data_IF_840917191644
#
_entry.id   IF_840917191644
#
_cell.length_a   1.000
_cell.length_b   1.000
_cell.length_c   1.000
_cell.angle_alpha   90.00
_cell.angle_beta   90.00
_cell.angle_gamma   90.00
#
_symmetry.space_group_name_H-M   'P 1'
#
loop_
_entity.id
_entity.type
_entity.pdbx_description
1 polymer ?
#
# COMPACT_ATOMS: atom_id res chain seq x y z
N UNK A 1 23.29 23.10 -13.81
CA UNK A 1 21.64 22.79 -13.31
C UNK A 1 21.94 23.03 -11.83
N UNK A 2 20.79 23.57 -11.70
CA UNK A 2 21.25 23.86 -9.66
C UNK A 2 20.37 23.09 -9.31
N UNK A 3 20.38 22.64 -8.05
CA UNK A 3 19.39 21.89 -6.96
C UNK A 3 19.30 22.97 -6.07
N UNK A 4 17.86 22.52 -5.18
CA UNK A 4 17.82 23.09 -4.26
C UNK A 4 17.24 22.02 -3.37
N UNK A 5 17.71 22.25 -1.68
CA UNK A 5 17.54 20.91 -0.51
C UNK A 5 17.29 21.85 0.24
N UNK A 6 15.71 21.71 0.67
CA UNK A 6 14.94 22.97 1.82
C UNK A 6 15.17 22.07 3.01
N UNK A 7 14.92 21.84 4.04
CA UNK A 7 15.39 21.39 5.26
C UNK A 7 14.10 22.16 6.29
N UNK A 8 13.03 21.74 6.18
CA UNK A 8 11.72 22.77 6.92
C UNK A 8 11.95 24.42 5.83
N UNK A 9 12.04 25.26 6.74
CA UNK A 9 12.27 26.36 6.12
C UNK A 9 14.10 26.95 5.66
N UNK A 10 14.75 26.05 5.93
CA UNK A 10 16.48 26.33 6.05
C UNK A 10 16.53 25.36 4.37
N UNK A 11 17.74 26.29 3.77
CA UNK A 11 17.94 26.40 2.58
C UNK A 11 19.38 25.47 3.17
N UNK A 12 19.40 24.24 2.66
CA UNK A 12 20.65 23.50 3.14
C UNK A 12 21.45 22.83 1.77
N UNK A 13 21.48 23.60 0.86
CA UNK A 13 21.86 23.18 -0.78
C UNK A 13 23.85 23.37 -0.81
N UNK A 14 23.64 24.25 0.02
CA UNK A 14 25.38 24.48 0.11
C UNK A 14 25.88 23.40 0.60
N UNK A 15 25.29 23.10 1.61
CA UNK A 15 25.97 22.23 2.28
C UNK A 15 26.26 20.28 1.90
N UNK A 16 25.14 20.72 0.92
CA UNK A 16 25.04 19.11 0.11
C UNK A 16 26.25 18.70 -0.45
N UNK A 17 27.18 17.41 -0.22
CA UNK A 17 27.89 16.75 -0.77
C UNK A 17 27.79 15.76 -1.58
N UNK A 18 26.53 14.83 -1.75
CA UNK A 18 25.64 13.94 -2.20
C UNK A 18 24.40 13.82 -1.95
N UNK A 19 24.00 13.59 -2.74
CA UNK A 19 22.72 13.46 -2.22
C UNK A 19 21.97 12.16 -3.29
N UNK A 20 21.15 11.69 -2.88
CA UNK A 20 20.11 10.17 -3.51
C UNK A 20 18.99 10.05 -2.93
N UNK A 21 18.02 9.71 -3.91
CA UNK A 21 16.45 9.52 -3.43
C UNK A 21 15.81 8.05 -4.12
N UNK A 22 14.60 7.72 -3.86
CA UNK A 22 14.00 6.54 -4.79
C UNK A 22 12.34 7.02 -4.47
N UNK A 23 11.37 7.05 -5.47
CA UNK A 23 10.49 7.08 -5.46
C UNK A 23 9.66 5.64 -6.46
N UNK A 24 8.63 5.27 -5.91
CA UNK A 24 7.98 3.66 -6.45
C UNK A 24 8.44 3.00 -6.13
N UNK A 25 8.53 1.49 -7.02
CA UNK A 25 9.06 0.38 -6.79
C UNK A 25 10.69 -0.09 -6.98
N UNK A 26 11.10 -0.92 -6.03
CA UNK A 26 12.77 -1.28 -7.24
C UNK A 26 12.79 -2.68 -7.55
N UNK A 27 11.48 -3.33 -7.87
CA UNK A 27 11.36 -4.84 -8.75
C UNK A 27 10.00 -4.41 -9.77
N UNK A 28 9.72 -5.11 -10.34
CA UNK A 28 8.71 -5.17 -11.00
C UNK A 28 7.59 -5.67 -10.62
N UNK A 29 7.68 -7.14 -9.86
CA UNK A 29 6.97 -7.52 -8.91
C UNK A 29 6.37 -7.15 -7.39
N UNK A 30 7.35 -5.87 -6.66
CA UNK A 30 6.56 -5.13 -5.95
C UNK A 30 5.44 -4.43 -6.57
N UNK A 31 4.29 -4.36 -5.36
CA UNK A 31 3.55 -3.59 -5.82
C UNK A 31 3.32 -2.30 -5.04
N UNK A 32 4.10 -2.00 -4.37
CA UNK A 32 3.62 -1.27 -3.02
C UNK A 32 5.14 -0.36 -3.50
N UNK A 33 5.14 1.02 -3.59
CA UNK A 33 6.83 1.83 -3.67
C UNK A 33 6.91 2.04 -2.23
N UNK A 34 7.92 2.92 -2.02
CA UNK A 34 8.46 3.21 -0.56
C UNK A 34 9.59 4.82 -1.06
N UNK A 35 9.12 5.90 -1.27
CA UNK A 35 10.13 6.75 -0.84
C UNK A 35 10.52 6.97 0.11
N UNK A 36 12.43 6.81 -0.36
CA UNK A 36 13.41 6.92 0.38
C UNK A 36 14.24 8.21 -0.48
N UNK A 37 14.76 8.88 0.85
CA UNK A 37 15.98 9.72 0.56
C UNK A 37 17.44 9.70 1.40
N UNK A 38 18.55 10.57 1.16
CA UNK A 38 19.53 9.90 2.16
C UNK A 38 20.45 11.21 1.29
N UNK A 39 20.21 12.43 2.28
CA UNK A 39 21.61 13.63 2.04
C UNK A 39 22.94 13.38 2.84
N UNK A 40 23.72 13.60 2.02
CA UNK A 40 25.11 14.04 3.20
C UNK A 40 25.51 15.40 2.96
N UNK A 41 25.62 16.26 4.22
CA UNK A 41 26.15 17.06 4.27
C UNK A 41 27.29 17.39 4.99
N UNK A 42 27.63 18.50 4.55
CA UNK A 42 28.84 18.92 5.14
C UNK A 42 28.62 19.49 7.03
N UNK A 43 29.39 19.30 8.27
CA UNK A 43 29.09 19.55 9.11
C UNK A 43 29.86 20.04 10.15
N UNK A 44 31.01 20.37 9.01
CA UNK A 44 32.08 20.98 9.85
C UNK A 44 31.47 22.18 11.29
N UNK A 45 30.96 23.06 10.69
CA UNK A 45 30.23 24.30 11.79
C UNK A 45 29.23 23.25 12.77
N UNK A 46 29.00 22.16 12.79
CA UNK A 46 27.99 21.05 13.75
C UNK A 46 26.28 21.39 13.50
N UNK A 47 26.42 22.33 12.66
CA UNK A 47 24.84 22.54 12.71
C UNK A 47 24.13 21.03 12.26
N UNK A 48 24.13 20.35 11.59
CA UNK A 48 23.23 19.29 11.54
C UNK A 48 23.81 18.10 12.51
N UNK A 49 24.15 18.56 13.45
CA UNK A 49 24.00 17.63 14.96
C UNK A 49 22.81 18.29 16.18
N UNK A 50 21.94 17.38 16.00
CA UNK A 50 20.73 18.30 17.28
C UNK A 50 20.86 18.45 18.35
N UNK A 51 21.49 17.77 19.19
CA UNK A 51 22.20 18.12 20.20
C UNK A 51 23.24 18.67 20.54
N UNK A 52 23.62 19.71 19.70
CA UNK A 52 24.73 20.96 19.93
C UNK A 52 24.00 22.12 19.92
N UNK A 53 24.52 22.30 21.08
CA UNK A 53 24.04 24.52 21.16
C UNK A 53 24.10 25.16 19.71
N UNK A 54 23.05 25.52 19.09
CA UNK A 54 23.44 26.26 18.56
C UNK A 54 23.02 25.34 16.72
N UNK A 55 23.08 24.64 16.66
CA UNK A 55 21.99 23.27 15.58
C UNK A 55 20.85 23.67 15.05
N UNK A 56 20.58 23.48 13.77
CA UNK A 56 19.41 23.28 13.12
C UNK A 56 18.65 22.66 14.12
N UNK A 57 17.30 23.16 14.37
CA UNK A 57 16.31 21.85 15.37
C UNK A 57 15.66 21.16 14.94
N UNK A 58 16.10 20.62 13.80
CA UNK A 58 15.28 19.40 13.17
C UNK A 58 15.17 18.18 14.02
N UNK A 59 14.19 17.25 13.66
CA UNK A 59 14.16 16.36 14.13
C UNK A 59 12.99 15.27 13.57
N UNK A 60 12.88 13.80 14.03
CA UNK A 60 11.75 12.83 12.99
C UNK A 60 10.75 13.61 12.65
N UNK A 61 10.63 14.05 11.15
CA UNK A 61 9.10 14.23 11.00
C UNK A 61 9.40 15.39 10.40
N UNK A 62 10.61 16.27 10.58
CA UNK A 62 10.60 17.90 9.89
C UNK A 62 10.53 17.47 8.12
N UNK A 63 9.80 18.19 7.63
CA UNK A 63 9.64 17.77 6.16
C UNK A 63 11.10 18.56 5.00
N UNK A 64 11.29 17.59 4.14
CA UNK A 64 12.34 17.99 3.31
C UNK A 64 11.98 18.04 1.83
N UNK A 65 12.29 18.84 0.86
CA UNK A 65 12.43 19.07 -0.22
C UNK A 65 13.66 19.01 -0.95
N UNK A 66 13.40 18.29 -2.49
CA UNK A 66 14.63 18.18 -3.01
C UNK A 66 13.69 18.33 -4.41
N UNK A 67 14.36 19.96 -4.94
CA UNK A 67 14.10 20.40 -6.43
C UNK A 67 15.45 20.78 -7.29
N UNK A 68 15.02 20.92 -8.49
CA UNK A 68 16.38 20.89 -9.82
C UNK A 68 15.59 21.75 -10.41
N UNK A 69 16.59 22.86 -10.89
CA UNK A 69 15.86 23.88 -12.08
C UNK A 69 16.55 23.25 -13.12
N UNK A 70 15.60 23.05 -14.77
CA UNK A 70 16.12 22.82 -15.53
C UNK A 70 16.24 23.58 -16.66
N UNK A 71 16.65 25.31 -16.20
CA UNK A 71 17.09 26.51 -17.01
C UNK A 71 15.54 27.26 -16.87
N UNK A 72 14.87 27.02 -16.60
CA UNK A 72 13.60 27.80 -16.63
C UNK A 72 12.54 27.98 -15.33
N UNK A 73 12.53 26.77 -14.93
CA UNK A 73 11.94 26.81 -13.43
C UNK A 73 12.23 25.46 -12.76
N UNK A 74 12.10 25.75 -11.16
CA UNK A 74 11.67 24.41 -10.01
C UNK A 74 11.22 23.24 -10.24
N UNK A 75 11.60 22.32 -10.34
CA UNK A 75 10.83 20.92 -10.55
C UNK A 75 10.91 19.69 -9.47
N UNK A 76 9.98 20.10 -8.65
CA UNK A 76 10.21 19.26 -7.30
C UNK A 76 10.74 17.51 -7.37
N UNK A 77 11.41 17.13 -7.12
CA UNK A 77 12.26 15.61 -7.58
C UNK A 77 11.81 14.89 -6.48
N UNK A 78 11.81 15.53 -5.11
CA UNK A 78 10.92 14.35 -3.87
C UNK A 78 10.80 15.41 -2.61
N UNK A 79 9.60 14.43 -2.12
CA UNK A 79 9.11 15.03 -0.62
C UNK A 79 8.74 14.28 0.43
N UNK A 80 9.26 14.49 1.19
CA UNK A 80 9.64 13.46 2.58
C UNK A 80 9.62 14.12 3.84
N UNK A 81 9.92 13.44 4.95
CA UNK A 81 10.40 14.33 6.05
C UNK A 81 11.68 13.18 6.83
N UNK A 82 12.48 14.04 7.46
CA UNK A 82 13.48 13.64 8.18
C UNK A 82 13.45 12.30 8.88
N UNK A 83 13.53 11.00 9.03
CA UNK A 83 13.27 9.93 9.41
C UNK A 83 14.73 10.00 10.63
N UNK A 84 15.58 9.96 10.41
CA UNK A 84 17.18 10.20 11.21
C UNK A 84 18.33 11.01 10.90
N UNK A 85 18.70 11.51 11.91
CA UNK A 85 20.31 12.00 11.16
C UNK A 85 21.36 10.80 11.69
N UNK A 86 22.19 10.93 11.42
CA UNK A 86 23.65 10.64 11.77
C UNK A 86 24.74 11.46 11.19
N UNK A 87 25.04 12.10 12.85
CA UNK A 87 26.22 13.65 12.51
C UNK A 87 27.32 12.40 12.79
N UNK A 88 28.35 12.65 12.32
CA UNK A 88 29.46 11.99 12.10
C UNK A 88 30.03 12.16 14.07
N UNK A 89 30.23 11.31 14.13
CA UNK A 89 30.84 11.46 15.74
C UNK A 89 32.59 10.94 15.92
N UNK A 90 33.43 11.33 16.68
CA UNK A 90 34.82 11.37 16.86
C UNK A 90 35.87 12.56 16.73
N UNK A 91 36.45 12.51 16.84
CA UNK A 91 38.10 13.17 17.05
C UNK A 91 38.30 13.75 15.72
N UNK A 92 38.85 12.80 14.85
CA UNK A 92 39.27 12.16 13.19
C UNK A 92 38.10 11.83 12.77
N UNK A 93 38.00 12.90 11.40
CA UNK A 93 37.90 12.59 9.88
C UNK A 93 37.10 14.33 9.36
N UNK A 94 36.33 13.70 8.76
CA UNK A 94 35.91 14.83 7.75
C UNK A 94 34.60 15.17 8.21
N UNK A 95 34.13 15.95 8.88
CA UNK A 95 32.67 15.84 9.68
C UNK A 95 31.57 16.08 8.55
N UNK A 96 31.11 15.37 9.01
CA UNK A 96 29.70 14.93 7.62
C UNK A 96 28.26 14.63 8.91
N UNK A 97 27.53 15.12 8.03
CA UNK A 97 26.17 14.19 8.88
C UNK A 97 25.09 13.71 7.52
N UNK A 98 25.20 12.74 8.05
CA UNK A 98 23.85 11.54 6.86
C UNK A 98 22.34 12.07 7.52
N UNK A 99 21.61 12.43 6.45
CA UNK A 99 20.44 12.64 7.04
C UNK A 99 18.99 11.11 6.18
N UNK A 100 19.04 10.39 6.02
CA UNK A 100 17.94 9.43 6.10
C UNK A 100 16.17 10.39 6.11
N UNK A 101 15.71 10.28 4.95
CA UNK A 101 14.32 10.70 4.61
C UNK A 101 13.55 9.74 4.11
N UNK A 102 12.71 9.76 4.42
CA UNK A 102 11.56 9.03 4.06
C UNK A 102 10.35 9.73 3.63
N UNK A 103 9.56 9.08 2.53
CA UNK A 103 8.83 9.29 2.28
C UNK A 103 7.48 9.16 2.95
N UNK A 104 6.27 9.78 2.22
CA UNK A 104 4.60 10.23 2.43
C UNK A 104 4.66 8.73 3.36
N UNK A 105 4.51 7.90 2.50
CA UNK A 105 4.41 6.32 2.70
C UNK A 105 4.70 6.19 3.84
N UNK A 106 6.08 6.61 4.58
CA UNK A 106 6.18 6.17 5.92
C UNK A 106 5.29 5.95 6.95
N UNK A 107 4.22 7.00 6.69
CA UNK A 107 3.05 7.38 7.79
C UNK A 107 2.49 6.02 7.91
N UNK A 108 1.97 5.75 6.74
CA UNK A 108 1.32 4.03 6.59
C UNK A 108 1.83 3.27 7.17
N UNK A 109 3.13 3.30 6.88
CA UNK A 109 3.53 1.83 7.93
C UNK A 109 3.71 2.18 10.07
N UNK A 110 3.32 3.35 10.07
CA UNK A 110 3.17 3.30 11.96
C UNK A 110 1.98 3.52 12.38
N UNK A 111 0.99 3.67 10.88
CA UNK A 111 -0.76 3.51 11.49
C UNK A 111 -0.97 2.50 11.60
N UNK A 112 -2.22 2.41 13.06
CA UNK A 112 -2.56 0.89 12.63
C UNK A 112 -4.11 0.91 12.13
N UNK A 113 -4.08 0.45 11.92
CA UNK A 113 -5.58 0.89 10.75
C UNK A 113 -6.71 -0.40 11.07
N UNK A 114 -7.52 -0.59 11.70
CA UNK A 114 -8.88 -1.56 11.39
C UNK A 114 -9.58 -1.09 10.69
N UNK A 115 -9.72 -1.50 9.16
CA UNK A 115 -11.03 -0.71 8.58
C UNK A 115 -12.25 -1.56 8.67
N UNK A 116 -13.26 -0.49 8.95
CA UNK A 116 -14.64 -1.43 8.75
C UNK A 116 -15.11 -2.48 8.08
N UNK A 117 -15.90 -3.08 8.26
CA UNK A 117 -16.48 -4.29 7.08
C UNK A 117 -17.20 -3.51 5.97
N UNK A 118 -16.43 -3.43 4.65
CA UNK A 118 -17.45 -3.22 3.23
C UNK A 118 -17.89 -4.35 2.55
N UNK A 119 -19.06 -4.11 2.30
CA UNK A 119 -19.93 -5.04 1.59
C UNK A 119 -19.82 -4.71 -0.37
N UNK A 120 -19.53 -5.12 -1.19
CA UNK A 120 -19.56 -5.07 -2.34
C UNK A 120 -18.73 -3.51 -2.88
N UNK A 121 -17.77 -3.96 -2.61
CA UNK A 121 -16.43 -2.97 -2.69
C UNK A 121 -15.24 -2.95 -3.76
N UNK A 122 -15.15 -1.98 -4.98
CA UNK A 122 -14.14 -1.93 -5.67
C UNK A 122 -12.75 -1.92 -4.72
N UNK A 123 -11.38 -2.24 -5.60
CA UNK A 123 -10.14 -2.05 -4.39
C UNK A 123 -9.56 -0.41 -4.50
N UNK A 124 -9.93 0.60 -5.29
CA UNK A 124 -9.93 1.98 -4.71
C UNK A 124 -10.84 2.39 -3.38
N UNK A 125 -11.87 1.82 -3.54
CA UNK A 125 -12.83 2.74 -2.38
C UNK A 125 -12.26 1.61 -1.34
N UNK A 126 -12.19 0.40 -1.14
CA UNK A 126 -10.79 -0.10 -0.27
C UNK A 126 -9.97 0.63 -0.05
N UNK A 127 -9.09 0.71 -0.60
CA UNK A 127 -8.21 2.14 -0.72
C UNK A 127 -8.33 3.72 0.31
N UNK A 128 -9.28 3.89 -0.27
CA UNK A 128 -10.00 5.08 0.20
C UNK A 128 -10.60 4.81 1.92
N UNK A 129 -10.74 3.95 2.54
CA UNK A 129 -11.62 3.42 3.52
C UNK A 129 -10.03 3.45 4.67
N UNK A 130 -9.11 2.91 3.84
CA UNK A 130 -8.07 2.89 4.91
C UNK A 130 -7.13 4.24 4.90
N UNK A 131 -7.07 5.17 3.98
CA UNK A 131 -6.27 6.15 3.75
C UNK A 131 -7.79 7.55 4.50
N UNK A 132 -8.82 7.06 4.67
CA UNK A 132 -9.20 8.05 5.79
C UNK A 132 -9.38 7.82 7.23
N UNK A 133 -8.35 7.14 7.61
CA UNK A 133 -8.45 7.10 9.14
C UNK A 133 -8.05 8.19 9.69
N UNK A 134 -8.17 8.55 10.96
CA UNK A 134 -8.49 9.95 11.69
C UNK A 134 -6.50 10.27 11.63
N UNK A 135 -5.75 9.12 11.89
CA UNK A 135 -4.20 9.56 11.55
C UNK A 135 -3.53 9.55 10.91
N UNK A 136 -4.55 9.30 9.42
CA UNK A 136 -4.12 9.53 7.94
C UNK A 136 -4.83 10.70 7.27
N UNK A 137 -5.82 11.18 7.84
CA UNK A 137 -6.68 12.55 7.39
C UNK A 137 -5.36 13.41 7.04
N UNK A 138 -5.54 14.60 5.64
CA UNK A 138 -4.74 15.58 5.44
C UNK A 138 -3.60 14.69 4.59
N UNK A 139 -3.30 14.02 4.28
CA UNK A 139 -2.31 13.31 3.26
C UNK A 139 -2.87 13.48 2.45
N UNK A 140 -2.07 13.94 1.26
CA UNK A 140 -2.44 14.38 -0.38
C UNK A 140 -2.68 13.37 -0.86
N UNK A 141 -3.74 12.44 -2.21
CA UNK A 141 -4.05 11.40 -2.21
C UNK A 141 -4.76 11.67 -3.76
N UNK A 142 -4.24 10.35 -4.51
CA UNK A 142 -5.09 10.56 -6.11
C UNK A 142 -4.87 8.94 -6.25
N UNK A 143 -6.38 8.31 -6.11
CA UNK A 143 -6.65 7.08 -6.03
C UNK A 143 -6.83 7.21 -7.63
N UNK A 144 -6.88 6.22 -8.20
CA UNK A 144 -7.34 6.36 -9.87
C UNK A 144 -8.14 5.03 -9.93
N UNK A 145 -9.34 4.41 -10.21
CA UNK A 145 -10.06 3.44 -10.38
C UNK A 145 -9.57 2.15 -10.61
N UNK A 146 -10.00 1.03 -9.63
CA UNK A 146 -9.56 -0.43 -10.01
C UNK A 146 -10.43 -1.05 -10.29
N UNK A 147 -10.19 -2.57 -10.38
CA UNK A 147 -11.26 -2.99 -12.01
C UNK A 147 -11.45 -4.67 -10.71
N UNK A 148 -10.79 -4.93 -9.61
CA UNK A 148 -10.75 -5.99 -8.78
C UNK A 148 -11.82 -5.76 -7.54
N UNK A 149 -12.95 -6.50 -7.71
CA UNK A 149 -14.24 -6.23 -6.60
C UNK A 149 -14.16 -6.98 -5.77
N UNK A 150 -14.63 -6.76 -4.45
CA UNK A 150 -14.70 -7.38 -3.15
C UNK A 150 -16.01 -7.54 -2.48
N UNK A 151 -16.83 -9.03 -2.61
CA UNK A 151 -17.78 -9.15 -1.69
C UNK A 151 -17.67 -8.79 -0.82
N UNK A 152 -16.82 -8.91 0.40
CA UNK A 152 -16.45 -8.23 1.54
C UNK A 152 -14.56 -8.24 1.85
N UNK A 153 -14.64 -7.00 2.87
CA UNK A 153 -13.27 -6.03 3.02
C UNK A 153 -13.36 -5.85 4.16
N UNK A 154 -12.36 -6.42 5.25
CA UNK A 154 -12.05 -5.23 6.51
C UNK A 154 -12.20 -6.84 7.16
N UNK A 155 -12.50 -7.30 7.20
CA UNK A 155 -12.28 -8.79 8.28
C UNK A 155 -10.94 -9.28 8.58
N UNK A 156 -10.54 -9.43 7.55
CA UNK A 156 -9.50 -9.85 7.97
C UNK A 156 -8.27 -9.38 9.49
N UNK A 157 -8.65 -8.04 9.14
CA UNK A 157 -7.61 -7.21 10.03
C UNK A 157 -8.16 -6.56 11.34
N UNK A 158 -9.44 -7.41 12.02
CA UNK A 158 -9.92 -7.70 13.42
C UNK A 158 -9.02 -6.79 14.48
N UNK A 159 -7.48 -7.60 13.97
CA UNK A 159 -6.05 -7.56 14.78
C UNK A 159 -5.32 -6.31 14.90
N UNK A 160 -5.71 -5.42 13.98
CA UNK A 160 -5.31 -4.51 13.62
C UNK A 160 -4.06 -4.89 12.18
N UNK A 161 -3.54 -4.00 11.68
CA UNK A 161 -2.55 -3.63 10.39
C UNK A 161 -1.86 -2.32 10.67
N UNK A 162 -0.74 -2.58 9.97
CA UNK A 162 -0.04 -1.11 9.38
C UNK A 162 -0.74 -0.73 8.08
N UNK A 163 -1.10 0.54 8.16
CA UNK A 163 -2.22 0.72 6.86
C UNK A 163 -1.36 0.26 5.49
N UNK A 164 -0.34 0.42 5.03
CA UNK A 164 0.71 0.06 4.16
C UNK A 164 0.49 -1.45 3.90
N UNK A 165 0.51 -2.26 5.06
CA UNK A 165 -0.15 -3.54 4.80
C UNK A 165 -1.30 -3.94 4.16
N UNK A 166 -2.13 -3.32 4.60
CA UNK A 166 -3.41 -3.96 3.90
C UNK A 166 -3.77 -3.19 2.54
N UNK A 167 -2.89 -1.90 2.16
CA UNK A 167 -2.94 -1.53 0.65
C UNK A 167 -1.98 -2.31 -0.18
N UNK A 168 -1.27 -2.93 0.67
CA UNK A 168 -0.88 -3.45 -0.32
C UNK A 168 -0.90 -5.13 -0.60
N UNK A 169 -2.28 -5.73 0.38
CA UNK A 169 -2.57 -6.75 0.22
C UNK A 169 -4.00 -6.23 -1.17
N UNK A 170 -4.56 -5.29 -1.08
CA UNK A 170 -5.29 -4.58 -2.13
C UNK A 170 -4.80 -4.66 -3.31
N UNK A 171 -3.51 -4.00 -3.74
CA UNK A 171 -2.80 -3.94 -4.53
C UNK A 171 -2.63 -4.89 -5.60
N UNK A 172 -2.51 -6.07 -4.36
CA UNK A 172 -1.80 -7.48 -5.11
C UNK A 172 -2.85 -8.34 -5.82
N UNK A 173 -3.94 -8.27 -4.93
CA UNK A 173 -5.38 -8.49 -5.21
C UNK A 173 -5.75 -7.47 -6.44
N UNK A 174 -5.46 -6.68 -6.81
CA UNK A 174 -5.94 -5.92 -7.64
C UNK A 174 -5.12 -6.27 -9.35
N UNK A 175 -3.67 -6.49 -9.03
CA UNK A 175 -2.78 -5.90 -10.08
C UNK A 175 -1.80 -5.01 -10.18
N UNK A 176 -2.52 -3.63 -9.43
CA UNK A 176 -2.35 -2.54 -9.68
C UNK A 176 -1.14 -1.96 -8.65
N UNK A 177 -0.95 -1.15 -8.50
CA UNK A 177 0.56 -0.10 -8.08
C UNK A 177 0.02 1.10 -7.26
N UNK A 178 0.93 1.21 -6.07
CA UNK A 178 0.36 2.30 -5.09
C UNK A 178 2.04 2.89 -4.45
N UNK A 179 2.32 4.01 -4.93
CA UNK A 179 3.23 4.76 -4.41
C UNK A 179 3.07 6.21 -4.02
N UNK A 180 4.03 6.69 -3.58
CA UNK A 180 3.74 8.75 -3.67
C UNK A 180 4.47 8.89 -4.65
N UNK A 181 4.37 9.91 -5.55
CA UNK A 181 5.07 10.85 -6.30
C UNK A 181 5.67 11.85 -5.21
N UNK A 182 6.64 12.18 -6.54
CA UNK A 182 7.58 13.91 -6.20
C UNK A 182 7.30 14.37 -5.48
N UNK A 183 5.71 15.05 -5.17
CA UNK A 183 4.90 16.03 -4.46
C UNK A 183 4.97 15.11 -3.26
N UNK A 184 5.23 14.08 -2.78
CA UNK A 184 4.37 13.20 -2.04
C UNK A 184 3.39 13.01 -2.25
N UNK A 185 2.51 13.00 -2.99
CA UNK A 185 0.93 12.42 -3.02
C UNK A 185 1.07 11.43 -2.88
N UNK A 186 0.09 10.38 -2.15
CA UNK A 186 -0.05 9.02 -2.22
C UNK A 186 -0.73 8.84 -3.39
N UNK A 187 -0.66 7.88 -4.52
CA UNK A 187 -0.81 7.58 -5.82
C UNK A 187 -1.24 6.53 -6.00
N UNK A 188 -2.54 5.93 -5.96
CA UNK A 188 -2.88 4.64 -6.32
C UNK A 188 -3.41 4.22 -8.14
N UNK A 189 -2.69 3.35 -8.76
CA UNK A 189 -3.00 2.84 -10.00
C UNK A 189 -3.47 1.65 -10.16
N UNK A 190 -4.92 0.97 -10.65
CA UNK A 190 -5.24 -0.12 -10.75
C UNK A 190 -4.41 -0.41 -11.86
N UNK A 191 -4.48 -2.08 -12.21
CA UNK A 191 -4.13 -2.69 -13.41
C UNK A 191 -4.50 -2.36 -14.12
N UNK A 192 -5.63 -1.45 -15.37
CA UNK A 192 -6.14 -1.26 -16.32
C UNK A 192 -5.43 0.07 -16.78
N UNK A 193 -4.41 0.90 -16.00
CA UNK A 193 -3.83 2.39 -16.24
C UNK A 193 -2.99 2.22 -17.28
N UNK A 194 -2.55 0.81 -17.55
CA UNK A 194 -1.40 0.70 -18.25
C UNK A 194 -1.92 0.54 -20.06
N UNK A 195 -3.42 0.16 -19.98
CA UNK A 195 -3.93 -0.03 -21.04
C UNK A 195 -5.15 1.03 -21.48
N UNK A 196 -4.95 1.99 -20.89
CA UNK A 196 -5.31 3.16 -21.61
C UNK A 196 -4.76 3.68 -23.27
N UNK A 197 -5.29 4.06 -23.85
CA UNK A 197 -5.34 4.35 -25.45
C UNK A 197 -4.97 5.27 -25.52
N UNK A 198 -3.45 5.82 -26.27
CA UNK A 198 -2.94 6.92 -26.41
C UNK A 198 -1.71 7.14 -26.59
N UNK A 199 -1.10 8.69 -27.44
CA UNK A 199 0.05 8.70 -27.32
C UNK A 199 1.02 8.47 -26.08
N UNK A 200 2.30 7.34 -25.97
CA UNK A 200 3.41 7.53 -24.83
C UNK A 200 3.46 9.04 -25.01
N UNK A 201 3.80 9.68 -23.47
CA UNK A 201 4.21 10.81 -22.74
C UNK A 201 5.75 11.49 -23.42
N UNK A 202 6.53 10.15 -23.69
CA UNK A 202 7.64 10.57 -24.46
C UNK A 202 7.92 9.48 -25.15
N UNK A 203 8.93 9.50 -25.88
CA UNK A 203 9.63 8.34 -26.77
C UNK A 203 10.91 8.65 -26.45
N UNK A 204 11.88 7.76 -26.43
CA UNK A 204 13.43 7.33 -26.33
C UNK A 204 14.18 6.70 -27.15
N UNK A 205 14.64 7.06 -28.06
CA UNK A 205 14.79 6.68 -29.04
C UNK A 205 16.58 6.12 -29.06
N UNK A 206 17.63 6.37 -28.26
CA UNK A 206 18.57 6.34 -27.65
C UNK A 206 18.14 6.01 -26.30
N UNK A 207 18.98 4.57 -25.88
CA UNK A 207 19.10 4.16 -24.48
C UNK A 207 20.39 4.42 -23.77
N UNK A 208 20.32 5.45 -22.90
CA UNK A 208 21.14 6.02 -21.76
C UNK A 208 22.66 5.30 -21.79
N UNK A 209 22.92 5.63 -20.82
CA UNK A 209 23.80 4.77 -20.54
C UNK A 209 24.23 3.14 -20.40
N UNK A 210 23.21 2.55 -19.57
CA UNK A 210 23.28 1.30 -19.60
C UNK A 210 21.26 1.05 -19.74
N UNK A 211 21.41 -0.45 -20.12
CA UNK A 211 19.64 -0.83 -20.54
C UNK A 211 19.87 -2.21 -20.10
N UNK A 212 18.72 -2.83 -18.92
CA UNK A 212 18.69 -4.09 -19.16
C UNK A 212 17.76 -4.32 -19.42
N UNK A 213 17.88 -5.30 -21.09
CA UNK A 213 17.22 -5.54 -21.71
C UNK A 213 17.32 -7.28 -21.68
N UNK A 214 16.24 -8.21 -21.81
CA UNK A 214 16.19 -9.72 -21.64
C UNK A 214 14.59 -10.03 -22.48
N UNK A 215 14.87 -10.98 -23.70
CA UNK A 215 14.19 -11.29 -24.16
C UNK A 215 13.69 -13.22 -24.13
N UNK A 216 12.30 -12.80 -23.45
CA UNK A 216 11.80 -13.99 -23.36
C UNK A 216 11.95 -14.42 -21.94
N UNK A 217 12.51 -13.70 -20.90
CA UNK A 217 12.81 -13.86 -19.76
C UNK A 217 12.24 -13.91 -18.90
N UNK A 218 10.48 -13.72 -18.86
CA UNK A 218 9.27 -13.44 -18.62
C UNK A 218 7.94 -14.70 -19.14
N UNK A 219 8.05 -15.35 -19.90
CA UNK A 219 7.03 -16.36 -19.96
C UNK A 219 6.62 -16.70 -19.11
N UNK A 220 4.93 -16.95 -19.03
CA UNK A 220 4.05 -17.18 -18.07
C UNK A 220 2.74 -18.03 -19.09
N UNK A 221 2.49 -18.94 -19.01
CA UNK A 221 1.78 -19.81 -19.80
C UNK A 221 0.86 -20.57 -19.37
N UNK A 222 0.95 -20.24 -18.00
CA UNK A 222 -0.22 -21.18 -16.78
C UNK A 222 0.03 -20.24 -15.37
N UNK A 223 -1.18 -20.05 -15.17
CA UNK A 223 -1.66 -18.95 -14.21
C UNK A 223 -2.56 -19.58 -13.49
N UNK A 224 -2.18 -19.96 -11.91
CA UNK A 224 -2.85 -20.53 -11.05
C UNK A 224 -3.28 -19.26 -9.58
N UNK A 225 -4.58 -19.11 -9.51
CA UNK A 225 -4.44 -17.96 -8.54
C UNK A 225 -5.75 -18.54 -7.48
N UNK A 226 -5.33 -18.59 -6.42
CA UNK A 226 -5.95 -18.92 -4.79
C UNK A 226 -6.66 -18.01 -4.29
N UNK A 227 -7.75 -18.28 -4.35
CA UNK A 227 -9.17 -17.29 -3.69
C UNK A 227 -9.12 -18.02 -2.52
N UNK A 228 -9.98 -16.74 -1.89
CA UNK A 228 -11.05 -17.45 -0.37
C UNK A 228 -12.47 -16.60 -0.33
N UNK A 229 -12.98 -17.99 -1.21
CA UNK A 229 -14.74 -17.60 -1.03
C UNK A 229 -14.69 -17.05 0.38
N UNK A 230 -15.99 -16.12 0.60
CA UNK A 230 -16.65 -15.69 1.43
C UNK A 230 -18.22 -15.97 1.48
N UNK A 231 -19.04 -15.90 2.68
CA UNK A 231 -20.10 -16.31 2.78
C UNK A 231 -20.59 -15.42 3.68
N UNK A 232 -22.51 -14.71 3.92
CA UNK A 232 -22.69 -14.34 5.20
C UNK A 232 -23.37 -15.76 5.92
N UNK A 233 -23.13 -15.70 7.03
CA UNK A 233 -23.63 -16.77 8.08
C UNK A 233 -24.71 -16.89 8.27
N UNK A 234 -25.50 -17.16 9.89
CA UNK A 234 -26.86 -17.57 9.88
C UNK A 234 -26.63 -16.23 11.00
N UNK A 235 -27.83 -15.09 11.37
CA UNK A 235 -28.28 -14.25 12.35
C UNK A 235 -27.84 -14.92 13.79
N UNK A 236 -27.90 -13.97 14.63
CA UNK A 236 -27.93 -14.50 16.35
C UNK A 236 -27.06 -15.38 16.30
N UNK A 237 -25.75 -15.46 15.59
CA UNK A 237 -24.34 -16.25 15.81
C UNK A 237 -23.63 -15.51 17.22
N UNK A 238 -23.58 -16.41 18.22
CA UNK A 238 -22.17 -15.71 19.13
C UNK A 238 -21.12 -15.57 18.41
N UNK A 239 -20.13 -14.85 18.30
CA UNK A 239 -19.46 -14.34 17.70
C UNK A 239 -17.78 -13.68 18.67
N UNK A 240 -18.20 -13.65 19.79
CA UNK A 240 -17.47 -13.69 21.07
C UNK A 240 -17.90 -13.68 22.39
N UNK A 241 -17.66 -14.22 23.10
CA UNK A 241 -17.42 -14.73 24.52
C UNK A 241 -16.40 -14.49 25.60
N UNK A 242 -17.11 -13.37 27.02
CA UNK A 242 -16.03 -13.18 27.37
C UNK A 242 -15.88 -14.36 28.43
N UNK A 243 -14.39 -14.59 29.00
CA UNK A 243 -13.64 -15.78 29.51
C UNK A 243 -13.35 -15.32 30.84
N UNK A 244 -13.97 -15.38 31.83
CA UNK A 244 -13.85 -14.99 33.65
C UNK A 244 -14.44 -13.64 33.75
N UNK A 245 -14.71 -13.39 35.07
CA UNK A 245 -15.57 -12.14 35.47
C UNK A 245 -14.42 -10.89 35.18
N UNK A 246 -15.18 -10.18 34.14
CA UNK A 246 -14.39 -8.73 34.88
C UNK A 246 -15.21 -7.63 35.64
N UNK A 247 -14.19 -7.10 35.68
CA UNK A 247 -14.39 -6.02 37.20
C UNK A 247 -14.76 -4.64 36.73
N UNK A 248 -15.89 -4.10 36.93
CA UNK A 248 -16.38 -2.56 36.06
C UNK A 248 -16.18 -1.76 37.38
N UNK A 249 -15.59 -0.11 37.46
CA UNK A 249 -15.64 0.46 38.00
C UNK A 249 -17.01 1.78 38.30
N UNK A 250 -17.36 2.09 39.33
CA UNK A 250 -18.56 2.72 39.61
C UNK A 250 -17.55 4.27 37.85
N UNK A 251 -18.19 4.75 37.51
CA UNK A 251 -17.56 6.36 37.03
C UNK A 251 -16.85 6.12 36.04
N UNK A 252 -16.58 5.11 35.94
CA UNK A 252 -15.57 4.99 34.89
C UNK A 252 -15.36 3.65 33.60
N UNK A 253 -15.81 4.39 32.41
CA UNK A 253 -16.14 3.39 31.24
C UNK A 253 -14.99 2.56 31.25
N UNK A 254 -15.19 0.97 31.08
CA UNK A 254 -14.45 -0.19 30.68
C UNK A 254 -14.60 -0.22 29.04
N UNK A 255 -13.63 0.21 28.27
CA UNK A 255 -13.58 -0.10 26.88
C UNK A 255 -12.97 -1.33 26.39
N UNK A 256 -13.64 -1.60 25.66
CA UNK A 256 -12.89 -4.00 25.17
C UNK A 256 -13.39 -4.01 23.68
N UNK A 257 -12.21 -4.02 23.09
CA UNK A 257 -12.00 -4.06 21.57
C UNK A 257 -11.85 -5.88 21.32
N UNK A 258 -12.69 -6.17 21.47
CA UNK A 258 -13.19 -8.03 21.07
C UNK A 258 -13.38 -8.14 19.70
N UNK A 259 -12.73 -9.14 19.59
CA UNK A 259 -12.23 -9.53 17.84
C UNK A 259 -13.17 -10.85 18.11
N UNK A 260 -14.01 -10.91 16.74
CA UNK A 260 -14.91 -11.61 16.32
C UNK A 260 -14.27 -13.21 15.53
N UNK A 261 -14.71 -14.22 16.41
CA UNK A 261 -14.57 -15.45 15.94
C UNK A 261 -15.95 -16.47 16.06
N UNK A 262 -15.79 -17.48 14.69
CA UNK A 262 -17.09 -18.22 14.76
C UNK A 262 -16.72 -19.62 15.66
N UNK A 263 -18.01 -20.46 16.23
CA UNK A 263 -17.93 -21.51 16.68
C UNK A 263 -16.66 -22.67 16.54
N UNK A 264 -15.64 -22.58 15.40
CA UNK A 264 -14.64 -23.09 15.35
C UNK A 264 -13.32 -22.39 15.93
N UNK A 265 -13.29 -21.04 16.47
CA UNK A 265 -12.57 -20.12 16.55
C UNK A 265 -11.95 -19.41 15.59
N UNK A 266 -12.22 -19.64 14.45
CA UNK A 266 -11.70 -18.70 13.15
C UNK A 266 -11.86 -17.61 13.11
N UNK A 267 -11.35 -16.22 13.11
CA UNK A 267 -11.33 -15.22 12.86
C UNK A 267 -12.55 -15.06 11.40
N UNK A 268 -13.99 -14.14 11.51
CA UNK A 268 -14.65 -13.56 11.13
C UNK A 268 -14.98 -11.97 11.14
N UNK A 269 -15.73 -11.81 9.86
CA UNK A 269 -16.40 -10.34 9.94
C UNK A 269 -17.21 -10.22 11.15
N UNK A 270 -18.20 -9.35 10.78
CA UNK A 270 -20.00 -9.35 10.82
C UNK A 270 -20.34 -8.06 10.06
N UNK A 271 -21.41 -8.87 9.39
CA UNK A 271 -22.02 -7.93 8.71
C UNK A 271 -23.19 -7.62 9.19
N UNK A 272 -23.31 -7.89 10.73
CA UNK A 272 -24.33 -7.20 11.89
C UNK A 272 -23.84 -7.40 13.29
N UNK A 273 -24.00 -6.72 13.76
CA UNK A 273 -23.81 -7.15 15.19
C UNK A 273 -25.49 -6.72 16.00
N UNK A 274 -25.61 -7.67 16.68
CA UNK A 274 -26.88 -7.17 17.76
C UNK A 274 -26.49 -6.27 18.96
N UNK A 275 -27.13 -5.77 19.16
CA UNK A 275 -27.30 -4.61 20.40
C UNK A 275 -26.92 -5.65 21.63
N UNK A 276 -26.20 -5.45 22.32
CA UNK A 276 -26.05 -6.49 23.61
C UNK A 276 -27.48 -6.38 24.70
N UNK A 277 -28.10 -7.00 25.01
CA UNK A 277 -29.50 -7.61 25.62
C UNK A 277 -29.25 -7.81 27.21
N UNK A 278 -30.02 -6.91 27.94
CA UNK A 278 -29.77 -7.37 29.16
C UNK A 278 -30.26 -8.42 29.72
N UNK A 279 -29.43 -9.26 30.79
CA UNK A 279 -30.18 -10.69 31.08
C UNK A 279 -30.14 -11.63 30.20
N UNK A 280 -29.43 -11.56 28.55
CA UNK A 280 -29.32 -12.41 27.88
C UNK A 280 -28.33 -12.56 27.63
N UNK A 281 -27.30 -11.31 27.43
CA UNK A 281 -26.43 -11.29 26.21
C UNK A 281 -24.96 -11.28 27.86
N UNK A 282 -25.23 -10.18 28.74
CA UNK A 282 -24.42 -9.96 29.81
C UNK A 282 -25.16 -10.12 31.09
N UNK A 283 -24.67 -10.37 32.04
CA UNK A 283 -25.36 -10.14 33.35
C UNK A 283 -24.14 -9.58 34.34
N UNK A 284 -24.55 -8.87 35.52
CA UNK A 284 -23.58 -8.39 35.99
C UNK A 284 -23.93 -9.07 37.93
N UNK A 285 -22.85 -9.17 38.43
CA UNK A 285 -23.06 -9.82 40.50
C UNK A 285 -21.85 -8.23 40.90
N UNK A 286 -22.03 -8.34 42.15
CA UNK A 286 -21.33 -7.63 43.17
C UNK A 286 -20.39 -8.88 43.27
N UNK A 287 -20.43 -9.77 43.40
CA UNK A 287 -18.94 -10.66 43.09
C UNK A 287 -18.49 -11.44 41.79
N UNK A 288 -17.29 -11.93 41.84
CA UNK A 288 -16.77 -12.34 40.49
C UNK A 288 -17.71 -13.78 40.48
N UNK A 289 -17.80 -14.60 41.54
CA UNK A 289 -18.55 -15.85 41.46
C UNK A 289 -20.12 -16.08 41.19
N UNK A 290 -20.45 -14.82 41.09
CA UNK A 290 -21.60 -14.71 40.91
C UNK A 290 -22.83 -15.19 41.88
N UNK A 291 -22.07 -15.51 43.48
CA UNK A 291 -22.56 -15.75 44.80
C UNK A 291 -23.54 -14.36 45.56
N UNK A 292 -23.06 -13.05 44.90
CA UNK A 292 -23.17 -12.18 45.49
C UNK A 292 -24.84 -11.06 45.16
N UNK A 293 -25.35 -9.99 45.25
CA UNK A 293 -26.28 -9.33 44.55
C UNK A 293 -26.53 -9.11 43.49
N UNK A 294 -27.47 -9.36 42.50
CA UNK A 294 -27.33 -9.10 40.52
C UNK A 294 -27.34 -7.93 41.15
N UNK A 295 -26.41 -7.31 40.34
CA UNK A 295 -26.15 -6.18 39.50
C UNK A 295 -25.86 -5.39 38.29
N UNK A 296 -27.00 -6.69 37.59
CA UNK A 296 -27.09 -6.75 36.26
C UNK A 296 -27.96 -5.29 35.48
N UNK A 297 -28.66 -4.32 36.27
CA UNK A 297 -29.46 -3.13 36.21
C UNK A 297 -28.41 -2.41 36.37
N UNK A 298 -27.61 -2.40 36.84
CA UNK A 298 -26.63 -1.43 37.11
C UNK A 298 -25.32 -0.96 36.11
N UNK A 299 -25.25 -1.93 34.74
CA UNK A 299 -24.40 -2.21 34.03
C UNK A 299 -24.81 -1.73 32.52
N UNK A 300 -24.45 -1.09 31.60
CA UNK A 300 -24.85 -1.54 30.25
C UNK A 300 -23.55 -1.48 29.42
N UNK A 301 -23.86 -2.08 28.29
CA UNK A 301 -22.74 -2.40 27.60
C UNK A 301 -23.74 -2.17 26.28
N UNK A 302 -22.88 -1.30 25.58
CA UNK A 302 -22.78 -0.39 24.39
C UNK A 302 -21.92 -0.75 22.88
N UNK A 303 -22.35 -0.92 21.53
CA UNK A 303 -21.43 -1.00 20.81
C UNK A 303 -21.04 0.32 20.42
N UNK A 304 -19.77 0.49 20.33
CA UNK A 304 -19.36 2.14 19.97
C UNK A 304 -18.47 1.85 18.65
N UNK A 305 -17.94 0.86 17.95
CA UNK A 305 -17.96 0.85 16.91
C UNK A 305 -17.86 -0.45 16.85
N UNK A 306 -18.07 -0.90 15.35
CA UNK A 306 -17.58 -1.92 14.28
C UNK A 306 -16.47 -1.87 13.45
N UNK A 307 -15.86 -2.75 13.75
CA UNK A 307 -14.87 -3.30 12.82
C UNK A 307 -14.60 -3.93 11.93
N UNK A 308 -13.96 -4.56 10.61
CA UNK A 308 -14.29 -5.51 10.33
C UNK A 308 -14.15 -6.89 10.62
N UNK A 309 -13.60 -7.40 11.68
CA UNK A 309 -13.32 -8.02 12.17
C UNK A 309 -13.16 -8.38 13.85
N UNK A 310 -13.51 -6.91 14.76
CA UNK A 310 -13.23 -6.86 15.92
C UNK A 310 -14.90 -5.97 16.38
N UNK A 311 -14.83 -5.85 17.31
CA UNK A 311 -15.92 -4.99 17.85
C UNK A 311 -15.69 -4.65 19.14
N UNK A 312 -15.46 -3.37 19.52
CA UNK A 312 -15.20 -1.98 20.39
C UNK A 312 -16.92 -1.84 21.53
N UNK A 313 -16.50 -2.49 22.50
CA UNK A 313 -17.39 -2.33 23.19
C UNK A 313 -17.32 -1.35 24.48
N UNK A 314 -18.53 -0.01 25.30
CA UNK A 314 -18.23 0.75 26.35
C UNK A 314 -18.98 0.02 26.88
N UNK A 315 -18.62 -0.46 28.31
CA UNK A 315 -19.21 -0.76 29.56
C UNK A 315 -19.01 0.21 30.38
N UNK A 316 -20.34 0.17 31.55
CA UNK A 316 -20.59 1.47 31.96
C UNK A 316 -21.45 0.86 32.98
N UNK A 317 -20.81 1.16 34.55
CA UNK A 317 -21.80 0.90 35.58
C UNK A 317 -21.51 2.33 36.14
N UNK A 318 -23.42 2.68 36.50
CA UNK A 318 -24.42 3.13 36.95
C UNK A 318 -24.31 3.14 38.60
N UNK A 319 -23.87 2.19 39.07
CA UNK A 319 -24.01 1.77 40.46
C UNK A 319 -22.71 2.76 41.59
N UNK A 320 -23.30 2.82 42.97
CA UNK A 320 -21.88 3.20 43.71
C UNK A 320 -20.40 2.78 43.73
N UNK A 321 -21.09 1.27 43.55
CA UNK A 321 -20.20 0.06 43.78
C UNK A 321 -19.50 -1.02 42.70
N UNK A 322 -18.13 -0.89 42.69
CA UNK A 322 -17.87 -2.03 41.79
C UNK A 322 -18.80 -3.22 41.78
N UNK A 323 -18.64 -3.92 40.32
CA UNK A 323 -19.62 -4.88 39.95
C UNK A 323 -18.69 -5.64 39.02
N UNK A 324 -19.27 -7.08 38.83
CA UNK A 324 -18.42 -8.08 37.89
C UNK A 324 -19.67 -7.89 36.97
N UNK A 325 -19.09 -8.04 35.78
CA UNK A 325 -19.26 -8.42 34.42
C UNK A 325 -19.13 -9.91 34.73
N UNK A 326 -19.79 -11.09 34.64
CA UNK A 326 -19.89 -12.18 34.49
C UNK A 326 -19.13 -13.00 33.51
N UNK A 327 -18.99 -14.13 33.55
CA UNK A 327 -18.34 -15.01 32.46
C UNK A 327 -19.19 -15.48 31.60
N UNK A 328 -19.54 -15.61 30.32
CA UNK A 328 -20.18 -15.86 29.76
C UNK A 328 -21.04 -14.86 28.95
N UNK A 329 -20.49 -13.79 29.31
CA UNK A 329 -21.06 -12.11 28.53
C UNK A 329 -20.78 -12.58 27.40
N UNK A 330 -21.35 -12.16 26.20
CA UNK A 330 -21.34 -12.20 24.66
C UNK A 330 -21.89 -11.20 23.58
N UNK A 331 -20.91 -11.22 22.58
CA UNK A 331 -21.37 -10.82 21.17
C UNK A 331 -21.87 -11.51 20.42
N UNK A 332 -23.51 -11.10 19.71
CA UNK A 332 -23.65 -11.63 18.67
C UNK A 332 -24.42 -11.03 17.62
N UNK A 333 -24.36 -11.66 16.47
CA UNK A 333 -24.18 -11.37 14.50
C UNK A 333 -24.46 -12.18 14.21
N UNK A 334 -24.58 -11.14 12.51
CA UNK A 334 -24.44 -12.42 11.51
C UNK A 334 -22.80 -12.08 10.93
N UNK A 335 -22.46 -12.85 11.20
CA UNK A 335 -20.77 -13.35 10.16
C UNK A 335 -20.83 -13.73 9.36
N UNK A 336 -19.88 -12.88 8.82
CA UNK A 336 -19.46 -13.10 7.03
C UNK A 336 -17.76 -14.30 7.41
N UNK A 337 -17.97 -15.61 6.61
CA UNK A 337 -17.52 -16.38 7.10
C UNK A 337 -16.49 -16.76 5.89
N UNK A 338 -15.60 -17.10 5.81
CA UNK A 338 -14.31 -16.84 4.76
C UNK A 338 -14.21 -18.89 4.61
N UNK A 339 -13.83 -19.27 3.32
CA UNK A 339 -14.16 -20.61 3.17
C UNK A 339 -12.96 -20.95 2.79
N UNK A 340 -12.48 -22.39 2.39
CA UNK A 340 -10.86 -22.68 2.10
C UNK A 340 -10.62 -22.06 0.97
N UNK A 341 -9.08 -22.26 0.87
CA UNK A 341 -9.17 -21.34 -0.34
C UNK A 341 -9.57 -22.29 -1.39
N UNK A 342 -10.09 -21.88 -2.61
CA UNK A 342 -9.91 -22.40 -3.72
C UNK A 342 -9.49 -22.33 -5.05
N UNK A 343 -8.54 -22.97 -5.61
CA UNK A 343 -7.82 -22.68 -6.90
C UNK A 343 -8.56 -22.47 -8.71
N UNK A 344 -8.57 -21.15 -8.97
CA UNK A 344 -8.38 -20.87 -10.39
C UNK A 344 -7.29 -21.63 -10.85
N UNK A 345 -7.63 -22.01 -12.55
CA UNK A 345 -6.52 -21.96 -13.54
C UNK A 345 -6.61 -21.91 -14.21
N UNK A 346 -5.80 -20.91 -15.15
CA UNK A 346 -5.85 -20.69 -17.01
C UNK A 346 -4.45 -20.98 -17.48
N UNK A 347 -4.30 -21.28 -18.76
CA UNK A 347 -3.31 -21.58 -19.53
C UNK A 347 -3.74 -21.36 -20.84
N UNK A 348 -2.36 -20.86 -21.59
CA UNK A 348 -2.15 -20.95 -22.93
C UNK A 348 -1.21 -21.95 -23.41
N UNK A 349 -2.12 -23.10 -23.62
CA UNK A 349 -1.75 -24.40 -24.57
C UNK A 349 -0.90 -23.88 -25.71
N UNK A 350 -1.00 -23.24 -26.14
CA UNK A 350 -0.40 -22.84 -27.56
C UNK A 350 1.11 -22.59 -27.28
N UNK A 351 1.25 -21.44 -26.66
CA UNK A 351 2.24 -20.85 -26.00
C UNK A 351 3.14 -22.16 -24.92
N UNK A 352 2.38 -22.98 -24.10
CA UNK A 352 2.85 -23.86 -23.53
C UNK A 352 3.52 -24.98 -24.29
N UNK A 353 2.90 -25.21 -25.23
CA UNK A 353 3.37 -26.38 -26.38
C UNK A 353 4.79 -26.06 -27.25
N UNK A 354 5.09 -24.38 -27.39
CA UNK A 354 6.09 -24.13 -28.09
C UNK A 354 6.67 -23.91 -27.11
N UNK A 355 7.09 -23.26 -25.72
CA UNK A 355 7.83 -23.03 -24.81
C UNK A 355 8.28 -23.72 -23.53
N UNK A 356 7.64 -24.69 -23.58
CA UNK A 356 6.87 -25.78 -22.13
C UNK A 356 6.43 -25.13 -21.02
N UNK A 357 6.12 -25.32 -20.35
CA UNK A 357 5.12 -25.18 -19.42
C UNK A 357 5.97 -24.34 -18.30
N UNK A 358 5.39 -23.03 -18.12
CA UNK A 358 6.33 -21.64 -17.25
C UNK A 358 4.54 -21.39 -16.30
N UNK A 359 4.69 -22.09 -15.09
CA UNK A 359 3.62 -21.37 -14.33
C UNK A 359 3.68 -20.33 -13.57
N UNK A 360 3.06 -19.53 -12.98
CA UNK A 360 2.58 -18.66 -12.26
C UNK A 360 1.91 -18.96 -11.19
N UNK A 361 2.25 -19.21 -9.46
CA UNK A 361 1.02 -19.54 -8.81
C UNK A 361 1.23 -18.27 -7.46
N UNK A 362 0.02 -17.48 -7.32
CA UNK A 362 -0.44 -16.52 -6.66
C UNK A 362 -1.50 -16.97 -5.99
N UNK A 363 -1.18 -16.48 -4.28
CA UNK A 363 -2.26 -17.01 -3.19
C UNK A 363 -2.92 -15.64 -2.83
N UNK A 364 -3.84 -15.03 -3.25
CA UNK A 364 -4.27 -13.77 -2.83
C UNK A 364 -5.74 -13.99 -1.57
N UNK A 365 -5.60 -14.22 -0.85
CA UNK A 365 -6.95 -14.43 0.00
C UNK A 365 -7.70 -13.67 -0.05
N UNK A 366 -7.82 -12.42 -0.62
CA UNK A 366 -8.36 -10.86 -0.46
C UNK A 366 -9.64 -11.01 -1.73
N UNK A 367 -9.53 -12.16 -2.88
CA UNK A 367 -10.29 -12.18 -4.12
C UNK A 367 -11.38 -13.41 -3.17
N UNK A 368 -12.75 -13.28 -3.00
CA UNK A 368 -13.18 -13.87 -3.05
C UNK A 368 -14.49 -14.22 -3.42
N UNK A 369 -14.11 -14.37 -5.07
CA UNK A 369 -14.88 -15.40 -5.41
C UNK A 369 -13.95 -15.88 -6.82
N UNK A 370 -14.30 -17.02 -7.24
CA UNK A 370 -13.54 -17.87 -8.57
C UNK A 370 -13.75 -16.53 -10.05
N UNK A 371 -14.80 -16.02 -9.83
CA UNK A 371 -14.58 -14.98 -11.14
C UNK A 371 -13.60 -13.93 -10.98
N UNK A 372 -13.25 -13.23 -9.68
CA UNK A 372 -12.08 -12.36 -9.73
C UNK A 372 -10.63 -12.98 -9.70
N UNK A 373 -10.90 -14.52 -9.34
CA UNK A 373 -9.32 -15.21 -9.29
C UNK A 373 -9.55 -15.11 -10.84
N UNK A 374 -10.26 -16.23 -11.64
CA UNK A 374 -10.07 -15.99 -13.11
C UNK A 374 -9.62 -14.69 -13.92
N UNK A 375 -10.19 -13.81 -13.66
CA UNK A 375 -9.92 -12.31 -14.45
C UNK A 375 -8.57 -11.70 -13.89
N UNK A 376 -8.39 -12.08 -12.70
CA UNK A 376 -7.03 -12.05 -12.07
C UNK A 376 -5.92 -12.95 -12.94
N UNK A 377 -6.44 -13.93 -13.19
CA UNK A 377 -5.50 -15.17 -13.84
C UNK A 377 -5.16 -14.79 -15.49
N UNK A 378 -6.35 -14.21 -16.10
CA UNK A 378 -6.65 -13.56 -17.66
C UNK A 378 -5.56 -12.33 -17.58
N UNK A 379 -5.51 -11.92 -16.61
CA UNK A 379 -4.87 -10.44 -16.56
C UNK A 379 -3.42 -10.86 -17.09
N UNK A 380 -2.74 -11.83 -16.03
CA UNK A 380 -1.54 -12.28 -15.73
C UNK A 380 -1.16 -13.19 -17.25
N UNK A 381 -1.79 -13.60 -17.67
CA UNK A 381 -1.57 -14.73 -18.66
C UNK A 381 -1.22 -13.92 -20.20
N UNK A 382 -2.30 -13.03 -19.85
CA UNK A 382 -2.67 -11.95 -21.66
C UNK A 382 -0.87 -11.49 -21.48
N UNK A 383 -0.18 -10.52 -20.73
CA UNK A 383 0.95 -10.07 -20.58
C UNK A 383 2.40 -10.78 -20.70
N UNK A 384 2.26 -12.31 -20.64
CA UNK A 384 3.25 -13.14 -20.81
C UNK A 384 2.93 -14.17 -21.40
N UNK A 385 2.43 -14.32 -22.13
CA UNK A 385 2.00 -15.88 -22.80
C UNK A 385 3.13 -16.40 -23.58
N UNK A 386 3.54 -15.32 -24.66
CA UNK A 386 4.34 -15.13 -25.59
C UNK A 386 6.10 -14.61 -24.72
N UNK A 387 7.00 -15.00 -25.72
CA UNK A 387 8.30 -14.36 -25.71
C UNK A 387 8.17 -13.07 -25.98
N UNK A 388 8.88 -11.73 -25.38
CA UNK A 388 8.96 -10.66 -26.01
C UNK A 388 10.00 -10.14 -25.25
N UNK A 389 10.56 -9.10 -25.90
CA UNK A 389 11.80 -8.47 -25.26
C UNK A 389 11.41 -7.08 -24.44
N UNK A 390 11.91 -7.48 -23.16
CA UNK A 390 11.56 -6.11 -21.80
C UNK A 390 12.88 -5.51 -21.47
N UNK A 391 12.38 -4.58 -21.37
CA UNK A 391 13.48 -3.30 -20.70
C UNK A 391 12.99 -3.37 -18.86
N UNK A 392 13.45 -4.61 -18.08
CA UNK A 392 13.15 -3.86 -16.49
C UNK A 392 13.83 -2.88 -16.21
N UNK A 393 15.09 -1.93 -16.68
CA UNK A 393 15.76 -1.10 -16.12
C UNK A 393 16.72 -0.09 -17.26
N UNK A 394 16.31 0.75 -17.02
CA UNK A 394 16.91 2.20 -17.92
C UNK A 394 17.67 3.40 -17.56
N UNK A 395 18.60 3.61 -17.39
CA UNK A 395 19.92 4.47 -16.90
C UNK A 395 19.84 5.31 -18.04
N UNK A 396 19.69 6.71 -17.19
CA UNK A 396 19.99 7.97 -17.82
C UNK A 396 20.51 9.05 -17.17
N UNK A 397 21.60 9.84 -17.86
CA UNK A 397 22.18 10.69 -17.80
C UNK A 397 22.16 11.87 -18.21
N UNK A 398 23.28 12.81 -17.60
CA UNK A 398 23.60 14.10 -18.52
C UNK A 398 23.98 14.28 -20.17
N UNK A 399 24.27 12.37 -20.35
CA UNK A 399 24.73 12.19 -21.39
C UNK A 399 23.99 11.80 -22.41
N UNK A 400 22.77 11.38 -21.96
CA UNK A 400 21.82 10.80 -22.51
C UNK A 400 20.41 10.70 -21.83
N UNK A 401 19.42 11.61 -22.41
CA UNK A 401 17.98 11.05 -21.79
C UNK A 401 17.59 12.08 -20.61
N UNK A 402 18.47 13.10 -19.96
CA UNK A 402 18.79 13.55 -18.76
C UNK A 402 17.30 14.41 -18.45
N UNK A 403 16.97 15.57 -20.16
CA UNK A 403 15.63 15.85 -20.16
C UNK A 403 13.83 15.30 -19.39
N UNK A 404 14.18 13.82 -20.31
CA UNK A 404 13.04 13.07 -20.00
C UNK A 404 13.11 12.32 -18.48
N UNK A 405 14.44 12.25 -18.01
CA UNK A 405 14.47 12.45 -16.52
C UNK A 405 13.70 12.78 -15.43
N UNK A 406 14.17 14.44 -15.84
CA UNK A 406 13.75 15.58 -15.22
C UNK A 406 11.79 15.59 -15.28
N UNK A 407 10.92 15.72 -16.58
CA UNK A 407 10.21 15.50 -17.47
C UNK A 407 8.94 14.85 -16.86
N UNK A 408 9.38 13.70 -16.38
CA UNK A 408 8.50 12.64 -16.41
C UNK A 408 8.59 12.04 -14.98
N UNK A 409 7.65 11.51 -15.00
CA UNK A 409 7.10 10.94 -13.05
C UNK A 409 7.10 9.62 -12.99
N UNK A 410 6.26 9.13 -12.15
CA UNK A 410 5.64 7.49 -11.97
C UNK A 410 4.59 7.41 -12.42
N UNK A 411 4.17 6.82 -12.95
CA UNK A 411 3.29 6.69 -13.77
C UNK A 411 3.37 7.20 -15.45
N UNK A 412 4.00 7.97 -15.74
CA UNK A 412 4.23 8.27 -17.66
C UNK A 412 4.24 7.31 -17.77
N UNK A 413 3.81 7.10 -19.19
CA UNK A 413 4.65 6.27 -20.18
C UNK A 413 5.13 6.43 -20.98
N UNK A 414 6.34 5.62 -21.40
CA UNK A 414 7.25 6.29 -22.34
C UNK A 414 7.82 4.85 -22.97
N UNK A 415 7.81 4.89 -24.78
CA UNK A 415 7.95 4.72 -25.50
C UNK A 415 9.69 4.31 -25.71
N UNK A 416 9.96 3.06 -25.94
CA UNK A 416 11.26 3.06 -25.87
C UNK A 416 11.94 1.94 -27.07
N UNK A 417 12.78 2.57 -27.46
CA UNK A 417 13.16 1.91 -29.46
C UNK A 417 14.45 1.95 -29.04
N UNK A 418 14.89 0.92 -29.03
CA UNK A 418 16.71 0.48 -29.43
C UNK A 418 16.89 -0.16 -30.72
N UNK A 419 17.64 0.68 -31.83
CA UNK A 419 17.93 0.08 -33.01
C UNK A 419 19.25 -1.34 -33.28
N UNK A 420 19.78 -1.42 -32.06
CA UNK A 420 20.98 -2.42 -32.01
C UNK A 420 20.00 -3.80 -31.50
N UNK A 421 19.05 -3.77 -30.63
CA UNK A 421 18.40 -5.34 -30.42
C UNK A 421 16.76 -4.91 -31.50
N UNK A 422 16.69 -4.16 -32.17
CA UNK A 422 15.07 -4.08 -32.68
C UNK A 422 14.61 -3.93 -32.18
N UNK A 423 14.55 -3.49 -30.36
CA UNK A 423 13.51 -3.51 -29.62
C UNK A 423 12.80 -2.02 -29.87
N UNK A 424 11.00 -2.32 -29.98
CA UNK A 424 10.15 -1.01 -29.63
C UNK A 424 9.31 -1.27 -28.79
N UNK A 425 9.08 -1.17 -27.52
CA UNK A 425 7.51 -0.78 -26.72
C UNK A 425 7.64 0.30 -26.02
N UNK A 426 6.07 0.26 -25.35
CA UNK A 426 5.69 1.19 -24.61
C UNK A 426 5.81 0.73 -23.05
N UNK A 427 6.38 1.28 -22.12
CA UNK A 427 6.22 1.19 -20.92
C UNK A 427 5.60 1.94 -20.09
N UNK A 428 5.63 1.93 -18.55
CA UNK A 428 5.05 2.38 -17.57
C UNK A 428 6.42 2.62 -16.88
N UNK A 429 6.62 4.45 -16.47
CA UNK A 429 7.85 3.99 -15.12
C UNK A 429 6.97 4.15 -13.41
N UNK A 430 7.66 2.63 -13.12
CA UNK A 430 7.04 2.12 -11.87
C UNK A 430 7.69 2.91 -10.45
N UNK A 431 9.25 2.91 -11.09
CA UNK A 431 10.16 3.63 -9.91
C UNK A 431 11.47 4.26 -10.34
N UNK A 432 11.98 5.27 -9.67
CA UNK A 432 12.35 6.16 -10.14
C UNK A 432 13.96 5.96 -9.05
N UNK A 433 14.76 6.19 -9.46
CA UNK A 433 16.09 6.25 -8.48
C UNK A 433 17.33 7.60 -8.61
N UNK A 434 17.14 8.52 -8.04
CA UNK A 434 18.06 9.37 -8.38
C UNK A 434 19.39 9.31 -7.47
N UNK A 435 20.74 10.07 -8.12
CA UNK A 435 21.89 10.07 -7.47
C UNK A 435 22.76 11.04 -7.98
N UNK A 436 23.01 11.86 -7.13
CA UNK A 436 23.48 13.45 -7.21
C UNK A 436 24.78 13.48 -6.60
N UNK A 437 26.37 13.65 -7.02
CA UNK A 437 27.16 13.71 -6.44
C UNK A 437 28.22 14.81 -7.06
N UNK A 438 29.38 14.73 -6.48
CA UNK A 438 30.40 16.08 -6.73
C UNK A 438 29.71 17.56 -6.59
N UNK A 439 28.75 17.92 -5.82
CA UNK A 439 28.47 19.02 -5.30
C UNK A 439 27.11 19.10 -6.12
N UNK A 440 26.94 18.56 -6.66
CA UNK A 440 25.48 18.62 -7.99
C UNK A 440 25.90 18.48 -9.64
N UNK A 441 27.43 18.06 -9.49
CA UNK A 441 27.94 18.12 -10.94
C UNK A 441 27.50 17.22 -11.85
N UNK A 442 27.32 15.94 -11.21
CA UNK A 442 26.75 14.61 -11.53
C UNK A 442 25.25 14.28 -10.81
N UNK A 443 24.48 13.79 -12.35
CA UNK A 443 23.30 13.11 -12.02
C UNK A 443 22.89 12.08 -12.88
N UNK A 444 23.08 10.78 -11.92
CA UNK A 444 22.26 9.24 -12.68
C UNK A 444 21.07 9.09 -12.56
N UNK A 445 20.05 8.97 -13.10
CA UNK A 445 18.68 8.30 -12.86
C UNK A 445 18.65 6.96 -13.25
N UNK A 446 17.38 6.15 -12.55
CA UNK A 446 17.23 4.97 -13.11
C UNK A 446 15.85 4.70 -12.81
N UNK A 447 15.51 4.14 -13.73
CA UNK A 447 14.16 4.08 -14.23
C UNK A 447 13.76 2.35 -13.43
N UNK A 448 12.65 2.14 -13.18
CA UNK A 448 11.95 0.48 -13.03
C UNK A 448 11.14 0.73 -13.99
N UNK A 449 11.19 0.07 -14.64
CA UNK A 449 10.13 -0.13 -16.06
C UNK A 449 8.97 -1.32 -16.12
N UNK A 450 8.18 -0.98 -16.25
CA UNK A 450 6.94 -2.42 -17.03
C UNK A 450 6.72 -2.24 -17.89
N UNK A 451 6.66 -3.21 -18.71
CA UNK A 451 5.90 -3.07 -20.36
C UNK A 451 4.86 -3.25 -20.34
N UNK A 452 3.86 -2.11 -20.63
CA UNK A 452 2.37 -2.02 -21.24
C UNK A 452 1.60 -3.68 -21.77
N UNK A 453 0.93 -4.44 -21.35
CA UNK A 453 0.41 -5.12 -21.97
C UNK A 453 -0.15 -4.53 -23.20
N UNK A 454 0.22 -5.71 -24.62
CA UNK A 454 0.22 -5.52 -26.12
C UNK A 454 -1.42 -4.91 -25.66
N UNK A 455 -2.10 -4.01 -26.22
CA UNK A 455 -3.50 -4.14 -25.77
C UNK A 455 -4.76 -4.28 -27.09
N UNK A 456 -4.63 -5.59 -27.22
CA UNK A 456 -5.87 -6.18 -27.79
C UNK A 456 -6.76 -6.77 -26.87
N UNK A 457 -6.97 -6.05 -26.05
CA UNK A 457 -8.15 -5.99 -25.41
C UNK A 457 -9.33 -5.07 -25.74
N UNK A 458 -10.76 -5.33 -25.61
CA UNK A 458 -11.49 -4.31 -25.75
C UNK A 458 -11.88 -3.73 -24.11
N UNK A 459 -12.07 -2.58 -24.12
CA UNK A 459 -12.41 -1.31 -22.73
C UNK A 459 -13.38 -1.10 -23.37
N UNK A 460 -14.61 -1.57 -22.61
CA UNK A 460 -15.66 -0.58 -22.92
C UNK A 460 -16.02 0.99 -23.10
N UNK A 461 -16.04 1.31 -24.00
CA UNK A 461 -16.05 3.03 -24.25
C UNK A 461 -14.26 3.64 -24.73
N UNK A 462 -13.46 2.52 -25.07
CA UNK A 462 -12.21 3.28 -25.32
C UNK A 462 -11.60 2.86 -26.52
N UNK A 463 -11.99 1.78 -27.51
CA UNK A 463 -12.33 1.12 -28.83
C UNK A 463 -13.13 0.26 -29.00
N UNK A 464 -13.02 1.03 -30.95
CA UNK A 464 -14.44 -0.02 -31.39
C UNK A 464 -14.50 -1.25 -31.42
N UNK A 465 -15.43 -2.02 -31.46
CA UNK A 465 -15.98 -3.30 -31.29
C UNK A 465 -15.28 -3.73 -32.90
N UNK A 466 -14.65 -4.54 -33.24
CA UNK A 466 -14.29 -5.24 -34.09
C UNK A 466 -12.83 -4.80 -35.26
N UNK A 467 -12.23 -3.91 -34.32
CA UNK A 467 -11.34 -4.08 -35.69
C UNK A 467 -10.00 -4.41 -35.01
N UNK A 468 -9.96 -4.66 -33.82
CA UNK A 468 -8.31 -5.77 -33.23
C UNK A 468 -8.70 -5.82 -31.99
N UNK A 469 -9.78 -5.86 -31.65
CA UNK A 469 -10.05 -5.80 -30.40
C UNK A 469 -11.11 -7.62 -29.73
N UNK A 470 -10.78 -8.81 -29.07
CA UNK A 470 -11.06 -9.88 -28.21
C UNK A 470 -11.89 -9.00 -27.42
N UNK A 471 -13.00 -9.53 -27.27
CA UNK A 471 -13.80 -9.76 -25.94
C UNK A 471 -13.42 -10.47 -24.94
N UNK A 472 -12.58 -9.93 -23.99
CA UNK A 472 -12.81 -10.87 -23.22
C UNK A 472 -13.91 -11.32 -22.19
N UNK A 473 -14.12 -12.68 -22.17
CA UNK A 473 -15.23 -13.49 -21.95
C UNK A 473 -14.88 -13.95 -20.71
#
# INVERSE_FOLDING_TARGET
MMYRVMIDDVDATADVVEMSWRLGVRRVDDRVGRGHGRIILDNEDGQYAPERDGALGFSPGTPVTIEVDDGGSWRRMFTGEVAYAEPQAGEYGRRMATLSIAGTESRLLHTLVRPGLLLDVMSHEAIESVLSHPDLDGLPRDVGEGAAHFASFGEQWGGGAAALRVIQAIAQAEGGRFSADREGVLTYRGRDYALVSGSPDATLDSLGEDATYIYGGDVINRVRVGVRPRRVGNPNTVLWTLDGAQRIRPTRPLTLIVRLRDGQGRAVGAAYIESPEVGVDFTANAQPDGMGDDKTSDVSVTVVAIEGGAVTLAIENSGANAVYLLDGARVRGTPVIGGDVAWVERSDNTSAAAYGPHTLSLQIPLLDSLEAGESRADFELAGHADPRGALSRLTLSERAGFGHALARSLFDRVRVMDPHTGHDGVYVIIGEFHKVTQGGARHQTVWTLERTPSAEYWSVGLAPLGVSTLLAG
#
